data_IF_806465242764
#
_entry.id   IF_806465242764
#
_cell.length_a   1.000
_cell.length_b   1.000
_cell.length_c   1.000
_cell.angle_alpha   90.00
_cell.angle_beta   90.00
_cell.angle_gamma   90.00
#
_symmetry.space_group_name_H-M   'P 1'
#
loop_
_entity.id
_entity.type
_entity.pdbx_description
1 polymer ?
#
# COMPACT_ATOMS: atom_id res chain seq x y z
N UNK A 1 -28.08 -2.05 -8.53
CA UNK A 1 -29.37 -2.90 -7.55
C UNK A 1 -28.43 -2.90 -6.16
N UNK A 2 -29.58 -2.45 -5.43
CA UNK A 2 -29.60 -2.30 -4.17
C UNK A 2 -27.99 -2.57 -3.25
N UNK A 3 -27.48 -1.55 -2.78
CA UNK A 3 -26.53 -1.76 -1.73
C UNK A 3 -26.92 -2.45 -0.79
N UNK A 4 -26.63 -4.09 -0.26
CA UNK A 4 -27.29 -4.34 0.58
C UNK A 4 -27.17 -3.80 2.50
N UNK A 5 -27.72 -3.88 2.86
CA UNK A 5 -27.99 -2.83 4.39
C UNK A 5 -26.36 -3.37 4.99
N UNK A 6 -25.54 -2.21 5.06
CA UNK A 6 -24.41 -2.26 5.92
C UNK A 6 -24.84 -2.39 7.35
N UNK A 7 -23.99 -3.23 7.85
CA UNK A 7 -24.15 -3.74 8.95
C UNK A 7 -23.02 -3.35 10.13
N UNK A 8 -22.91 -2.57 11.06
CA UNK A 8 -21.89 -2.32 11.52
C UNK A 8 -21.71 -3.33 12.79
N UNK A 9 -20.27 -3.69 12.84
CA UNK A 9 -20.16 -5.18 14.19
C UNK A 9 -19.12 -4.09 14.79
N UNK A 10 -18.95 -3.96 16.19
CA UNK A 10 -18.46 -3.59 17.12
C UNK A 10 -17.64 -4.37 17.54
N UNK A 11 -15.89 -3.84 18.20
CA UNK A 11 -15.25 -4.92 18.81
C UNK A 11 -14.60 -4.19 20.04
N UNK A 12 -15.10 -4.47 21.18
CA UNK A 12 -15.12 -3.63 22.68
C UNK A 12 -13.54 -3.95 23.22
N UNK A 13 -12.84 -2.61 23.29
CA UNK A 13 -11.49 -2.75 23.69
C UNK A 13 -10.72 -3.77 22.73
N UNK A 14 -10.44 -3.39 21.44
CA UNK A 14 -9.32 -4.14 21.04
C UNK A 14 -8.40 -4.42 20.90
N UNK A 15 -7.69 -4.96 21.13
CA UNK A 15 -6.19 -5.40 20.67
C UNK A 15 -5.67 -4.66 19.47
N UNK A 16 -5.02 -3.36 19.35
CA UNK A 16 -4.46 -2.65 18.14
C UNK A 16 -2.98 -3.44 17.32
N UNK A 17 -3.57 -3.15 16.34
CA UNK A 17 -2.08 -4.46 15.23
C UNK A 17 -0.86 -2.84 15.17
N UNK A 18 -0.12 -3.44 15.31
CA UNK A 18 1.65 -2.51 15.51
C UNK A 18 2.73 -3.41 15.04
N UNK A 19 3.36 -2.72 14.53
CA UNK A 19 4.78 -3.50 14.52
C UNK A 19 5.29 -4.34 15.64
N UNK A 20 5.29 -4.21 16.70
CA UNK A 20 5.72 -4.96 17.93
C UNK A 20 4.81 -5.60 18.21
N UNK A 21 3.41 -5.44 18.39
CA UNK A 21 2.15 -6.24 18.22
C UNK A 21 1.17 -6.48 17.40
N UNK A 22 1.50 -7.13 16.57
CA UNK A 22 0.65 -7.55 14.88
C UNK A 22 -0.76 -8.36 15.19
N UNK A 23 -1.48 -7.81 15.93
CA UNK A 23 -2.67 -8.43 16.77
C UNK A 23 -3.78 -8.45 15.10
N UNK A 24 -4.32 -9.57 15.30
CA UNK A 24 -5.05 -9.94 14.06
C UNK A 24 -6.37 -10.70 14.59
N UNK A 25 -7.37 -10.19 13.91
CA UNK A 25 -8.89 -10.93 14.32
C UNK A 25 -9.51 -11.46 12.80
N UNK A 26 -10.28 -12.64 13.10
CA UNK A 26 -11.13 -13.16 11.48
C UNK A 26 -12.42 -12.70 11.55
N UNK A 27 -12.62 -12.77 10.18
CA UNK A 27 -14.38 -12.24 10.32
C UNK A 27 -14.55 -13.47 9.75
N UNK A 28 -15.70 -14.54 9.94
CA UNK A 28 -16.19 -15.90 9.60
C UNK A 28 -17.78 -15.16 8.64
N UNK A 29 -17.25 -15.37 7.57
CA UNK A 29 -18.80 -14.88 6.29
C UNK A 29 -19.16 -15.87 5.99
N UNK A 30 -20.35 -16.80 6.59
CA UNK A 30 -21.00 -17.77 6.06
C UNK A 30 -22.35 -17.57 4.99
N UNK A 31 -22.48 -18.24 4.12
CA UNK A 31 -23.74 -17.80 3.54
C UNK A 31 -24.64 -19.40 3.13
N UNK A 32 -25.50 -19.00 3.53
CA UNK A 32 -26.70 -19.96 3.62
C UNK A 32 -28.04 -20.08 2.24
N UNK A 33 -28.16 -21.02 1.88
CA UNK A 33 -29.72 -20.96 1.03
C UNK A 33 -30.77 -21.83 1.77
N UNK A 34 -31.52 -20.77 2.51
CA UNK A 34 -32.71 -21.46 3.50
C UNK A 34 -32.05 -21.67 4.65
N UNK A 35 -32.08 -23.02 5.73
CA UNK A 35 -31.12 -23.56 6.33
C UNK A 35 -29.80 -24.43 6.20
N UNK A 36 -29.68 -24.05 4.64
CA UNK A 36 -28.75 -25.13 4.24
C UNK A 36 -27.22 -24.41 4.13
N UNK A 37 -26.14 -24.36 5.13
CA UNK A 37 -24.79 -23.51 4.86
C UNK A 37 -24.47 -24.17 3.08
N UNK A 38 -24.19 -23.41 2.69
CA UNK A 38 -23.47 -23.30 1.36
C UNK A 38 -21.96 -23.15 1.47
N UNK A 39 -21.28 -22.33 1.73
CA UNK A 39 -20.31 -21.71 1.82
C UNK A 39 -19.94 -21.01 2.74
N UNK A 40 -18.47 -20.78 3.31
CA UNK A 40 -17.35 -20.02 4.67
C UNK A 40 -16.31 -19.34 4.30
N UNK A 41 -16.50 -18.38 4.28
CA UNK A 41 -15.28 -17.34 3.78
C UNK A 41 -14.54 -16.53 4.92
N UNK A 42 -13.88 -16.88 5.49
CA UNK A 42 -12.66 -16.16 6.60
C UNK A 42 -11.89 -15.11 6.46
N UNK A 43 -12.02 -14.13 6.83
CA UNK A 43 -11.24 -12.73 6.55
C UNK A 43 -10.43 -12.41 7.46
N UNK A 44 -9.22 -12.76 7.27
CA UNK A 44 -8.61 -11.81 8.58
C UNK A 44 -7.85 -10.66 8.19
N UNK A 45 -8.30 -9.75 9.93
CA UNK A 45 -7.99 -8.30 9.52
C UNK A 45 -7.50 -7.68 10.89
N UNK A 46 -6.87 -6.59 10.92
CA UNK A 46 -6.54 -6.05 11.87
C UNK A 46 -7.06 -4.54 12.09
N UNK A 47 -6.98 -4.34 13.56
CA UNK A 47 -7.56 -2.82 14.37
C UNK A 47 -6.68 -1.92 14.21
N UNK A 48 -6.31 -0.79 13.71
CA UNK A 48 -5.57 0.45 13.99
C UNK A 48 -5.47 1.48 13.43
N UNK A 49 -5.32 3.04 13.88
CA UNK A 49 -5.28 3.94 13.33
C UNK A 49 -4.18 4.61 12.49
N UNK A 50 -4.44 4.88 11.73
CA UNK A 50 -3.17 6.06 11.39
C UNK A 50 -3.60 7.61 11.06
N UNK A 51 -2.77 8.29 11.71
CA UNK A 51 -3.18 9.83 11.00
C UNK A 51 -1.62 10.54 10.46
N UNK A 52 -1.81 11.01 9.41
CA UNK A 52 -0.63 12.14 9.19
C UNK A 52 -1.35 13.83 9.53
N UNK A 53 0.02 14.53 10.24
CA UNK A 53 -0.16 15.57 11.02
C UNK A 53 1.44 16.47 10.72
N UNK A 54 0.69 17.63 9.93
CA UNK A 54 1.08 18.21 9.68
C UNK A 54 2.55 18.53 10.24
N UNK A 55 4.12 19.02 10.26
CA UNK A 55 5.09 19.21 10.60
C UNK A 55 5.55 18.27 12.00
N UNK A 56 4.22 17.07 11.94
CA UNK A 56 4.62 16.35 13.73
C UNK A 56 4.78 14.70 13.05
N UNK A 57 4.51 14.79 11.40
CA UNK A 57 4.61 13.09 10.87
C UNK A 57 3.88 12.40 10.74
N UNK A 58 3.70 10.92 11.06
CA UNK A 58 3.21 9.85 10.86
C UNK A 58 2.71 9.25 12.08
N UNK A 59 1.43 8.95 12.51
CA UNK A 59 0.82 8.17 13.93
C UNK A 59 0.53 7.28 13.72
N UNK A 60 0.49 6.32 14.66
CA UNK A 60 -0.04 4.46 14.51
C UNK A 60 -0.35 4.73 15.78
N UNK A 61 -1.75 4.70 16.05
CA UNK A 61 -2.34 4.41 17.15
C UNK A 61 -2.20 5.73 17.88
N UNK A 62 -2.45 6.70 17.40
CA UNK A 62 -1.91 8.38 18.69
C UNK A 62 -0.83 8.07 18.74
N UNK A 63 0.35 7.31 18.55
CA UNK A 63 1.80 7.34 19.16
C UNK A 63 2.30 7.74 17.72
N UNK A 64 3.28 8.77 18.12
CA UNK A 64 4.49 9.20 16.20
C UNK A 64 5.50 7.93 16.02
N UNK A 65 5.36 8.04 14.93
CA UNK A 65 6.27 6.65 14.73
C UNK A 65 6.62 6.87 13.00
N UNK A 66 8.04 6.63 13.67
CA UNK A 66 9.06 6.94 12.10
C UNK A 66 9.15 5.43 11.76
N UNK A 67 9.17 5.50 10.20
CA UNK A 67 9.75 4.66 9.14
C UNK A 67 11.11 4.26 9.07
N UNK A 68 11.38 3.36 9.58
CA UNK A 68 12.52 2.50 9.66
C UNK A 68 12.70 1.15 8.47
N UNK A 69 12.93 1.56 7.19
CA UNK A 69 12.46 1.04 6.26
C UNK A 69 13.53 0.87 5.28
N UNK A 70 13.03 -0.10 4.33
CA UNK A 70 14.04 -0.43 3.02
C UNK A 70 13.07 -0.47 2.11
N UNK A 71 13.66 0.16 0.84
CA UNK A 71 12.58 -0.37 -0.35
C UNK A 71 12.75 -1.78 -0.89
N UNK A 72 11.85 -2.36 -0.69
CA UNK A 72 12.02 -3.97 -1.12
C UNK A 72 11.78 -4.38 -2.73
N UNK A 73 12.33 -4.87 -3.63
CA UNK A 73 12.22 -5.55 -4.53
C UNK A 73 12.04 -6.71 -5.20
N UNK A 74 10.80 -6.93 -5.56
CA UNK A 74 10.36 -8.19 -5.90
C UNK A 74 11.18 -9.86 -6.31
N UNK A 75 12.25 -9.53 -5.33
CA UNK A 75 13.21 -10.21 -6.02
C UNK A 75 13.29 -11.18 -4.02
N UNK A 76 14.10 -12.70 -4.68
CA UNK A 76 14.30 -12.99 -3.29
C UNK A 76 15.99 -14.34 -3.41
N UNK A 77 16.71 -13.10 -4.38
CA UNK A 77 18.14 -13.61 -4.30
C UNK A 77 17.87 -14.69 -5.61
N UNK A 78 18.76 -15.93 -5.26
CA UNK A 78 18.57 -17.47 -5.91
C UNK A 78 17.12 -17.98 -6.42
N UNK A 79 15.97 -17.30 -5.96
CA UNK A 79 14.92 -17.97 -6.68
C UNK A 79 14.40 -16.76 -7.25
N UNK A 80 15.05 -15.34 -7.55
CA UNK A 80 14.68 -14.93 -8.48
C UNK A 80 13.15 -14.34 -8.14
N UNK A 81 11.64 -13.72 -8.78
CA UNK A 81 10.63 -13.06 -8.56
C UNK A 81 9.73 -14.43 -8.27
N UNK A 82 10.20 -15.80 -7.93
CA UNK A 82 9.24 -16.86 -8.00
C UNK A 82 9.01 -16.33 -6.35
N UNK A 83 7.64 -16.64 -5.91
CA UNK A 83 6.65 -16.19 -4.47
C UNK A 83 7.15 -17.60 -3.68
N UNK A 84 7.65 -17.55 -2.81
CA UNK A 84 7.75 -18.31 -1.47
C UNK A 84 8.21 -17.99 -0.62
N UNK A 85 6.61 -18.48 0.29
CA UNK A 85 6.28 -18.03 1.85
C UNK A 85 7.74 -18.04 2.94
N UNK A 86 8.05 -19.23 2.61
CA UNK A 86 9.25 -19.13 3.47
C UNK A 86 10.74 -18.24 3.18
N UNK A 87 10.59 -18.27 2.02
CA UNK A 87 11.96 -16.63 2.02
C UNK A 87 11.60 -15.62 2.43
N UNK A 88 9.96 -15.15 2.02
CA UNK A 88 9.81 -14.36 2.29
C UNK A 88 9.17 -13.88 3.90
N UNK A 89 9.13 -14.93 4.63
CA UNK A 89 9.13 -14.90 5.90
C UNK A 89 10.36 -14.42 6.50
N UNK A 90 11.72 -15.50 5.99
CA UNK A 90 12.78 -15.38 6.09
C UNK A 90 12.99 -13.76 5.76
N UNK A 91 13.37 -13.16 4.71
CA UNK A 91 13.40 -11.69 4.65
C UNK A 91 12.67 -10.47 5.53
N UNK A 92 12.34 -11.07 5.72
CA UNK A 92 10.90 -10.14 6.73
C UNK A 92 11.78 -10.36 8.41
N UNK A 93 11.79 -11.78 8.41
CA UNK A 93 12.96 -11.65 10.18
C UNK A 93 14.18 -10.49 10.09
N UNK A 94 14.97 -10.92 8.85
CA UNK A 94 16.39 -10.06 8.78
C UNK A 94 15.79 -8.88 9.39
N UNK A 95 14.89 -7.88 8.15
CA UNK A 95 14.66 -6.70 8.71
C UNK A 95 14.28 -6.41 9.82
N UNK A 96 13.15 -7.17 10.50
CA UNK A 96 13.20 -6.82 11.53
C UNK A 96 14.53 -6.87 12.24
N UNK A 97 14.81 -7.72 12.21
CA UNK A 97 16.91 -7.95 13.33
C UNK A 97 17.61 -7.03 13.18
N UNK A 98 17.61 -6.26 11.59
CA UNK A 98 17.69 -5.22 11.23
C UNK A 98 17.39 -3.90 12.20
N UNK A 99 16.24 -4.22 12.80
CA UNK A 99 15.69 -2.73 13.73
C UNK A 99 14.71 -2.13 12.82
N UNK A 100 14.00 -2.53 10.95
CA UNK A 100 13.44 -2.27 10.53
C UNK A 100 11.93 -2.30 10.74
N UNK A 101 11.29 -1.40 10.36
CA UNK A 101 9.71 -1.86 10.96
C UNK A 101 8.90 -1.53 9.76
N UNK A 102 9.31 -1.16 8.08
CA UNK A 102 8.43 -0.84 7.55
C UNK A 102 9.20 -1.41 6.14
N UNK A 103 8.46 -1.63 5.06
CA UNK A 103 8.99 -1.91 3.53
C UNK A 103 8.26 -1.10 2.82
N UNK A 104 8.70 -0.22 1.77
CA UNK A 104 8.16 -0.17 0.30
C UNK A 104 8.56 -1.07 -0.98
N UNK A 105 7.04 -1.39 -1.72
CA UNK A 105 7.32 -2.56 -2.14
C UNK A 105 7.69 -2.07 -3.84
N UNK A 106 8.71 -1.95 -4.34
CA UNK A 106 9.63 -1.42 -5.13
C UNK A 106 9.32 -2.46 -6.12
N UNK A 107 9.47 -1.52 -7.37
CA UNK A 107 8.34 -0.36 -7.47
C UNK A 107 7.26 -1.19 -8.26
N UNK A 108 5.97 -2.22 -7.99
CA UNK A 108 5.25 -2.55 -8.46
C UNK A 108 3.99 -2.95 -7.01
N UNK A 109 3.51 -3.49 -7.80
CA UNK A 109 2.38 -3.97 -6.75
C UNK A 109 2.69 -5.15 -5.94
N UNK A 110 2.63 -5.82 -4.82
CA UNK A 110 3.23 -6.44 -4.22
C UNK A 110 2.82 -7.83 -4.09
N UNK A 111 3.16 -9.22 -4.13
CA UNK A 111 2.93 -10.79 -3.97
C UNK A 111 1.76 -10.33 -2.54
N UNK A 112 0.66 -11.41 -2.70
CA UNK A 112 -0.37 -11.14 -1.65
C UNK A 112 0.56 -11.69 -0.42
N UNK A 113 1.37 -12.92 -0.47
CA UNK A 113 2.45 -13.51 0.44
C UNK A 113 3.19 -12.65 1.48
N UNK A 114 3.47 -11.62 0.50
CA UNK A 114 4.11 -10.58 1.25
C UNK A 114 3.51 -9.76 2.00
N UNK A 115 1.82 -9.21 1.65
CA UNK A 115 1.36 -8.58 2.71
C UNK A 115 0.82 -9.26 3.41
N UNK A 116 -0.13 -10.77 3.33
CA UNK A 116 0.11 -11.21 4.98
C UNK A 116 1.12 -11.46 5.76
N UNK A 117 2.18 -12.21 5.22
CA UNK A 117 3.01 -12.23 6.16
C UNK A 117 3.57 -10.39 6.93
N UNK A 118 3.61 -9.84 6.31
CA UNK A 118 3.69 -8.65 6.79
C UNK A 118 2.36 -8.31 8.10
N UNK A 119 0.87 -8.70 7.96
CA UNK A 119 0.26 -8.09 8.65
C UNK A 119 0.68 -9.30 9.70
N UNK A 120 0.96 -10.58 9.85
CA UNK A 120 1.47 -11.56 10.72
C UNK A 120 2.30 -11.11 11.71
N UNK A 121 3.28 -10.61 11.08
CA UNK A 121 4.74 -10.47 11.53
C UNK A 121 4.99 -9.11 11.87
N UNK A 122 4.16 -8.30 11.84
CA UNK A 122 4.75 -6.84 12.15
C UNK A 122 5.34 -6.00 11.58
N UNK A 123 5.19 -5.51 10.33
CA UNK A 123 6.02 -4.57 9.03
C UNK A 123 5.24 -4.03 8.57
N UNK A 124 5.04 -2.83 8.53
CA UNK A 124 4.55 -1.99 7.80
C UNK A 124 4.61 -1.84 6.01
N UNK A 125 3.73 -1.76 5.54
CA UNK A 125 3.84 -1.62 3.97
C UNK A 125 3.35 0.10 3.44
N UNK A 126 4.30 0.43 2.86
CA UNK A 126 4.32 1.55 1.80
C UNK A 126 3.64 0.75 0.20
N UNK A 127 2.88 0.12 0.04
CA UNK A 127 2.47 -0.80 -1.65
C UNK A 127 2.33 0.61 -2.25
N UNK A 128 3.08 0.09 -3.40
CA UNK A 128 3.65 1.09 -4.58
C UNK A 128 2.91 -0.23 -6.00
N UNK A 129 2.48 0.78 -6.87
CA UNK A 129 1.51 0.08 -8.17
C UNK A 129 2.45 0.28 -9.01
N UNK A 130 3.22 1.59 -9.43
CA UNK A 130 4.16 2.01 -10.78
C UNK A 130 5.20 2.41 -10.26
N UNK A 131 6.49 2.02 -11.88
CA UNK A 131 7.94 2.08 -11.67
C UNK A 131 7.61 3.52 -12.48
N UNK A 132 6.78 3.56 -13.79
CA UNK A 132 6.89 4.52 -14.49
C UNK A 132 5.00 4.66 -14.93
N UNK A 133 4.83 5.93 -15.90
CA UNK A 133 3.62 5.75 -15.93
C UNK A 133 3.71 5.88 -17.71
N UNK A 134 2.45 6.70 -18.45
CA UNK A 134 2.93 6.78 -19.92
C UNK A 134 4.00 7.22 -20.23
N UNK A 135 4.99 7.81 -20.03
CA UNK A 135 6.05 7.80 -19.91
C UNK A 135 6.95 7.43 -19.86
N UNK A 136 7.84 6.46 -20.48
CA UNK A 136 8.61 5.35 -20.28
C UNK A 136 9.77 5.56 -19.76
N UNK A 137 10.05 4.61 -18.84
CA UNK A 137 11.87 4.37 -18.36
C UNK A 137 12.51 3.39 -19.33
N UNK A 138 11.87 2.56 -19.43
CA UNK A 138 12.44 1.20 -20.47
C UNK A 138 12.00 1.06 -21.92
N UNK A 139 12.03 0.72 -22.96
CA UNK A 139 11.65 0.04 -23.93
C UNK A 139 9.93 -1.17 -24.38
N UNK A 140 10.13 -1.79 -23.22
CA UNK A 140 8.70 -2.84 -23.19
C UNK A 140 8.28 -2.22 -21.41
N UNK A 141 8.38 -0.75 -21.05
CA UNK A 141 7.29 -0.77 -19.80
C UNK A 141 6.25 -0.72 -19.82
N UNK A 142 6.00 -0.80 -18.54
CA UNK A 142 4.47 -0.32 -18.28
C UNK A 142 3.38 1.19 -19.20
N UNK A 143 4.26 1.83 -19.53
CA UNK A 143 3.90 2.68 -19.91
C UNK A 143 3.28 2.82 -21.27
N UNK A 144 3.51 1.99 -22.05
CA UNK A 144 2.68 0.72 -23.30
C UNK A 144 1.48 0.51 -22.63
N UNK A 145 0.86 0.33 -21.69
CA UNK A 145 -0.23 -0.41 -20.97
C UNK A 145 -1.14 0.98 -19.98
N UNK A 146 -0.14 2.12 -19.43
CA UNK A 146 -0.93 2.86 -18.51
C UNK A 146 -2.18 3.65 -18.64
N UNK A 147 -2.37 3.95 -20.08
CA UNK A 147 -3.70 4.76 -20.49
C UNK A 147 -4.97 3.84 -20.31
N UNK A 148 -5.00 2.62 -20.82
CA UNK A 148 -5.69 1.59 -20.56
C UNK A 148 -5.80 0.98 -19.51
N UNK A 149 -4.73 0.61 -19.01
CA UNK A 149 -5.00 -0.53 -17.66
C UNK A 149 -4.31 0.36 -15.77
N UNK A 150 -3.67 1.68 -15.78
CA UNK A 150 -3.72 2.37 -14.92
C UNK A 150 -4.75 2.28 -13.41
N UNK A 151 -5.76 2.86 -14.22
CA UNK A 151 -6.82 2.67 -13.29
C UNK A 151 -7.73 1.09 -12.62
N UNK A 152 -7.56 0.65 -13.89
CA UNK A 152 -8.10 -1.06 -13.46
C UNK A 152 -7.16 -1.63 -12.75
N UNK A 153 -5.88 -1.54 -12.69
CA UNK A 153 -4.57 -1.92 -11.85
C UNK A 153 -4.17 -2.00 -10.28
N UNK A 154 -4.59 -0.34 -10.40
CA UNK A 154 -4.38 0.45 -9.03
C UNK A 154 -5.89 0.24 -8.29
N UNK A 155 -6.93 -0.25 -8.81
CA UNK A 155 -8.01 -0.23 -7.96
C UNK A 155 -8.05 -1.79 -7.62
N UNK A 156 -7.06 -2.69 -8.65
CA UNK A 156 -7.01 -3.77 -8.14
C UNK A 156 -6.33 -4.09 -7.22
N UNK A 157 -5.42 -3.13 -6.72
CA UNK A 157 -4.27 -3.25 -5.97
C UNK A 157 -4.46 -2.52 -4.79
N UNK A 158 -5.72 -1.77 -4.52
CA UNK A 158 -7.24 -1.13 -3.39
C UNK A 158 -7.29 -2.24 -2.83
N UNK A 159 -8.45 -2.60 -3.88
CA UNK A 159 -9.68 -3.79 -3.29
C UNK A 159 -8.91 -5.04 -2.86
N UNK A 160 -7.73 -5.35 -3.20
CA UNK A 160 -7.10 -6.93 -2.55
C UNK A 160 -6.56 -6.50 -1.06
N UNK A 161 -5.83 -5.20 -1.00
CA UNK A 161 -5.25 -4.85 -0.02
C UNK A 161 -5.85 -3.93 1.03
N UNK A 162 -6.99 -3.43 1.15
CA UNK A 162 -7.85 -1.99 1.87
C UNK A 162 -7.55 -2.87 2.84
N UNK A 163 -8.01 -4.24 3.00
CA UNK A 163 -8.21 -4.69 4.58
C UNK A 163 -7.21 -5.47 5.62
N UNK A 164 -6.16 -4.67 4.73
CA UNK A 164 -4.59 -5.77 5.09
C UNK A 164 -4.19 -4.80 6.60
N UNK A 165 -4.03 -4.70 7.84
CA UNK A 165 -3.83 -3.53 8.54
C UNK A 165 -1.72 -3.49 8.61
N UNK A 166 -1.41 -4.28 8.09
CA UNK A 166 0.01 -3.66 7.66
C UNK A 166 0.46 -2.66 6.38
N UNK A 167 -0.45 -2.92 5.59
CA UNK A 167 -0.59 -1.48 4.32
C UNK A 167 -0.85 -0.26 5.23
N UNK A 168 -0.06 0.86 4.88
CA UNK A 168 -0.47 2.40 6.26
C UNK A 168 -0.10 3.46 4.51
N UNK A 169 0.19 2.98 3.88
CA UNK A 169 0.40 4.18 2.65
C UNK A 169 0.42 3.38 1.38
N UNK A 170 -0.84 3.86 0.47
CA UNK A 170 -0.47 3.70 -0.93
C UNK A 170 0.46 4.72 -1.58
N UNK A 171 1.45 4.16 -2.60
CA UNK A 171 2.35 4.74 -3.21
C UNK A 171 2.18 4.53 -4.97
N UNK A 172 2.38 5.62 -5.54
CA UNK A 172 1.24 5.77 -6.97
C UNK A 172 2.55 5.93 -8.15
N UNK A 173 3.92 6.02 -7.58
CA UNK A 173 4.91 6.25 -8.69
C UNK A 173 6.00 5.92 -8.12
N UNK A 174 6.95 5.98 -8.93
CA UNK A 174 8.43 6.16 -8.48
C UNK A 174 9.22 6.34 -9.68
N UNK A 175 10.06 7.98 -9.29
CA UNK A 175 10.79 8.92 -10.27
C UNK A 175 10.11 8.67 -11.50
N UNK A 176 8.99 8.77 -11.82
CA UNK A 176 7.92 8.55 -12.68
C UNK A 176 8.58 9.75 -14.37
N UNK A 177 9.33 9.55 -15.03
CA UNK A 177 9.72 10.81 -16.10
C UNK A 177 8.59 11.70 -16.44
N UNK A 178 7.94 11.61 -15.81
CA UNK A 178 6.36 13.27 -16.13
C UNK A 178 6.90 14.03 -15.21
N UNK A 179 7.26 13.82 -13.73
CA UNK A 179 7.41 14.72 -13.44
C UNK A 179 8.74 16.23 -13.94
N UNK A 180 9.04 15.90 -14.64
CA UNK A 180 10.01 16.67 -15.70
C UNK A 180 9.09 17.21 -16.92
N UNK A 181 7.66 17.10 -16.94
CA UNK A 181 6.44 17.60 -17.87
C UNK A 181 5.40 18.60 -16.88
N UNK A 182 5.83 19.60 -17.89
CA UNK A 182 4.36 20.58 -17.07
C UNK A 182 3.25 20.16 -17.51
N UNK A 183 1.85 20.24 -16.42
CA UNK A 183 0.94 19.99 -16.73
C UNK A 183 0.30 18.02 -16.62
N UNK A 184 1.22 17.55 -16.16
CA UNK A 184 1.39 16.07 -16.24
C UNK A 184 1.04 15.68 -14.45
N UNK A 185 1.03 16.97 -13.15
CA UNK A 185 0.30 16.75 -12.18
C UNK A 185 -1.06 16.12 -12.18
N UNK A 186 -1.59 16.77 -13.13
CA UNK A 186 -3.08 16.22 -13.37
C UNK A 186 -3.08 14.71 -13.32
N UNK A 187 -1.82 13.55 -13.57
CA UNK A 187 -2.08 12.12 -13.52
C UNK A 187 -2.03 11.72 -12.14
N UNK A 188 -1.09 12.56 -11.06
CA UNK A 188 -0.82 12.71 -9.88
C UNK A 188 -1.79 13.08 -9.00
N UNK A 189 -2.39 13.75 -9.80
CA UNK A 189 -4.31 14.43 -9.08
C UNK A 189 -5.22 12.79 -9.21
N UNK A 190 -5.19 12.54 -10.45
CA UNK A 190 -5.98 11.46 -11.00
C UNK A 190 -5.67 9.96 -10.03
N UNK A 191 -4.20 9.78 -10.09
CA UNK A 191 -4.53 8.76 -9.23
C UNK A 191 -4.61 8.46 -8.31
N UNK A 192 -4.46 10.10 -6.93
CA UNK A 192 -4.93 10.00 -5.94
C UNK A 192 -6.05 10.28 -5.45
N UNK A 193 -7.14 10.86 -6.54
CA UNK A 193 -8.31 10.59 -6.43
C UNK A 193 -8.89 9.23 -6.58
N UNK A 194 -8.29 7.91 -7.52
CA UNK A 194 -8.66 6.74 -7.53
C UNK A 194 -8.59 6.48 -6.01
N UNK A 195 -7.66 6.47 -5.77
CA UNK A 195 -7.07 5.63 -3.96
C UNK A 195 -7.80 6.68 -3.17
N UNK A 196 -8.24 7.58 -3.15
CA UNK A 196 -9.51 8.16 -1.98
C UNK A 196 -10.64 7.62 -2.34
N UNK A 197 -10.76 7.41 -3.34
CA UNK A 197 -12.24 6.99 -3.80
C UNK A 197 -12.53 5.33 -3.58
N UNK A 198 -11.22 4.92 -3.87
CA UNK A 198 -11.44 3.71 -3.66
C UNK A 198 -11.15 2.86 -1.68
N UNK A 199 -10.12 3.45 -0.82
CA UNK A 199 -9.98 3.59 0.09
C UNK A 199 -9.37 5.18 0.73
N UNK A 200 -10.28 6.36 1.16
CA UNK A 200 -10.55 7.23 1.94
C UNK A 200 -9.19 6.94 3.10
N UNK A 201 -9.23 5.97 3.92
CA UNK A 201 -8.53 5.47 5.49
C UNK A 201 -7.30 5.79 4.70
N UNK A 202 -6.52 5.94 3.98
CA UNK A 202 -5.03 5.66 3.80
C UNK A 202 -4.25 7.30 2.85
N UNK A 203 -3.83 7.55 3.23
CA UNK A 203 -2.70 8.81 2.95
C UNK A 203 -1.68 7.95 1.32
N UNK A 204 -1.68 8.91 0.69
CA UNK A 204 -0.96 8.91 -0.73
C UNK A 204 0.24 9.53 -0.37
N UNK A 205 1.13 8.82 -1.49
CA UNK A 205 2.18 9.31 -1.72
C UNK A 205 3.05 9.26 -2.66
N UNK A 206 4.44 9.38 -3.17
CA UNK A 206 4.89 8.91 -4.49
C UNK A 206 6.02 9.18 -4.25
N UNK A 207 7.49 8.37 -4.86
CA UNK A 207 8.84 8.81 -4.88
C UNK A 207 9.20 9.44 -6.11
N UNK A 208 9.87 10.62 -5.47
CA UNK A 208 10.26 11.52 -6.88
C UNK A 208 12.02 12.22 -6.44
N UNK A 209 12.45 12.20 -7.52
CA UNK A 209 13.98 11.91 -7.46
C UNK A 209 14.71 13.70 -8.39
N UNK A 210 13.52 14.01 -8.52
CA UNK A 210 14.10 15.59 -9.04
C UNK A 210 12.74 16.68 -8.52
N UNK A 211 13.27 17.46 -6.73
CA UNK A 211 12.98 18.17 -6.33
C UNK A 211 12.45 19.56 -7.23
N UNK A 212 13.73 19.82 -7.66
CA UNK A 212 12.98 21.14 -8.32
C UNK A 212 11.49 21.27 -9.41
N UNK A 213 12.15 20.29 -10.39
CA UNK A 213 11.02 19.56 -11.04
C UNK A 213 9.38 19.46 -10.66
N UNK A 214 9.48 18.50 -9.65
CA UNK A 214 8.46 18.43 -8.64
C UNK A 214 7.79 19.85 -8.50
N UNK A 215 8.92 20.71 -7.77
CA UNK A 215 8.22 21.88 -7.18
C UNK A 215 7.58 23.24 -7.94
N UNK A 216 8.60 23.32 -9.30
CA UNK A 216 8.13 23.77 -10.33
C UNK A 216 7.02 23.48 -11.68
N UNK A 217 6.46 22.33 -11.90
CA UNK A 217 5.53 21.28 -12.32
C UNK A 217 4.71 20.73 -11.37
N UNK A 218 4.14 21.55 -10.03
CA UNK A 218 3.26 21.19 -9.01
C UNK A 218 3.06 19.65 -8.76
N UNK A 219 3.39 18.92 -9.18
CA UNK A 219 3.34 17.46 -8.41
C UNK A 219 3.54 17.92 -6.54
N UNK A 220 3.97 18.48 -6.03
CA UNK A 220 4.25 18.63 -4.95
C UNK A 220 3.16 19.16 -4.21
N UNK A 221 2.67 20.43 -4.79
CA UNK A 221 1.51 20.86 -4.71
C UNK A 221 0.05 20.05 -4.49
N UNK A 222 0.18 18.91 -5.50
CA UNK A 222 -1.27 18.30 -5.88
C UNK A 222 -0.94 17.25 -4.44
N UNK A 223 0.48 16.79 -4.18
CA UNK A 223 0.51 15.35 -3.05
C UNK A 223 0.13 15.79 -2.21
N UNK A 224 -0.76 15.46 -1.51
CA UNK A 224 -1.57 16.11 0.27
C UNK A 224 -0.61 15.42 1.08
N UNK A 225 0.54 14.57 0.42
CA UNK A 225 1.46 13.94 1.79
C UNK A 225 2.61 13.64 0.90
N UNK A 226 3.44 14.62 1.03
CA UNK A 226 5.02 14.73 0.79
C UNK A 226 5.90 13.66 1.80
N UNK A 227 6.03 12.65 1.85
CA UNK A 227 7.01 12.60 2.18
C UNK A 227 8.41 11.76 1.52
N UNK A 228 9.05 13.02 1.24
CA UNK A 228 10.38 12.99 0.42
C UNK A 228 11.01 11.59 1.34
N UNK A 229 10.90 10.28 0.09
CA UNK A 229 12.30 9.13 0.29
C UNK A 229 12.98 9.76 -0.59
N UNK A 230 14.52 10.12 0.36
CA UNK A 230 15.55 10.09 -0.22
C UNK A 230 16.12 8.69 0.15
N UNK A 231 16.35 7.70 -1.25
CA UNK A 231 17.51 6.35 -1.29
C UNK A 231 18.61 6.56 -0.95
#
# INVERSE_FOLDING_TARGET
RGLGDVYKRQIQAPSLWSPEMPALYSAETRLYEGDKLKDIYTTPFGIRSIEIIPDKGFFLNGKRTVFKGVCNHHDLGPLGAAVNDAAIRRQIRILKDMGCNAIRTSHNMPAPELIRACDEMGMMIMAESFDEWNVAKCKNGYNLLFDEWAEKDLVNLLHNFRNNPSVVMWCIGNEVPNQWNEGDCKIVKWLQDICHREDPTRPVTQGMDAPDAVVNNNFAAVMLSLIHISE
#
